data_IF_454195388441
#
_entry.id   IF_454195388441
#
_cell.length_a   1.000
_cell.length_b   1.000
_cell.length_c   1.000
_cell.angle_alpha   90.00
_cell.angle_beta   90.00
_cell.angle_gamma   90.00
#
_symmetry.space_group_name_H-M   'P 1'
#
loop_
_entity.id
_entity.type
_entity.pdbx_description
1 polymer ?
#
# COMPACT_ATOMS: atom_id res chain seq x y z
N UNK A 1 0.39 1.56 11.37
CA UNK A 1 0.45 0.42 10.47
C UNK A 1 1.70 0.11 10.61
N UNK A 2 1.86 -0.91 10.51
CA UNK A 2 3.59 -1.84 10.08
C UNK A 2 3.87 -1.45 9.24
N UNK A 3 4.79 -1.05 8.57
CA UNK A 3 5.43 -0.84 7.32
C UNK A 3 6.09 -1.95 6.70
N UNK A 4 6.24 -2.29 5.73
CA UNK A 4 7.49 -3.75 5.20
C UNK A 4 7.75 -3.40 3.91
N UNK A 5 9.08 -3.17 3.72
CA UNK A 5 9.44 -2.96 2.42
C UNK A 5 10.23 -4.45 1.83
N UNK A 6 9.95 -4.45 0.39
CA UNK A 6 10.26 -5.50 -0.44
C UNK A 6 10.95 -5.26 -1.60
N UNK A 7 11.92 -5.87 -1.87
CA UNK A 7 12.67 -5.80 -3.48
C UNK A 7 11.45 -6.66 -4.78
N UNK A 8 11.73 -5.52 -5.50
CA UNK A 8 10.91 -6.03 -6.48
C UNK A 8 11.67 -7.71 -7.26
N UNK A 9 11.28 -8.50 -7.50
CA UNK A 9 12.15 -9.51 -8.54
C UNK A 9 12.81 -10.23 -7.71
N UNK A 10 12.70 -9.60 -5.99
CA UNK A 10 13.78 -10.29 -4.69
C UNK A 10 15.14 -10.26 -4.63
N UNK A 11 15.69 -8.87 -5.55
CA UNK A 11 16.44 -7.89 -6.00
C UNK A 11 17.27 -7.66 -4.53
N UNK A 12 18.77 -7.48 -4.20
CA UNK A 12 19.00 -6.55 -2.82
C UNK A 12 18.14 -5.37 -3.02
N UNK A 13 17.26 -4.79 -1.53
CA UNK A 13 16.57 -3.59 -1.51
C UNK A 13 18.12 -2.64 -1.28
N UNK A 14 18.30 -1.40 -2.50
CA UNK A 14 19.20 -0.16 -2.01
C UNK A 14 19.01 0.04 -1.16
N UNK A 15 19.70 1.05 -0.49
CA UNK A 15 19.60 2.14 0.82
C UNK A 15 18.52 3.10 0.26
N UNK A 16 17.63 3.95 0.98
CA UNK A 16 16.95 4.49 0.67
C UNK A 16 17.65 5.70 -0.42
N UNK A 17 18.70 6.35 -0.04
CA UNK A 17 19.52 7.29 -0.61
C UNK A 17 19.85 7.32 -1.83
N UNK A 18 19.86 5.64 -2.43
CA UNK A 18 19.95 5.67 -4.08
C UNK A 18 18.76 4.94 -5.08
N UNK A 19 17.57 5.40 -4.16
CA UNK A 19 16.36 5.02 -4.78
C UNK A 19 16.42 6.12 -5.56
N UNK A 20 15.20 5.98 -7.01
CA UNK A 20 14.82 7.16 -7.94
C UNK A 20 13.92 7.56 -7.00
N UNK A 21 14.39 9.30 -7.54
CA UNK A 21 13.67 10.66 -6.74
C UNK A 21 12.47 10.51 -6.52
N UNK A 22 11.84 9.75 -7.45
CA UNK A 22 10.25 10.19 -7.82
C UNK A 22 9.55 9.09 -6.51
N UNK A 23 10.38 7.79 -6.55
CA UNK A 23 10.31 6.84 -5.61
C UNK A 23 10.28 7.37 -4.15
N UNK A 24 11.08 7.74 -3.87
CA UNK A 24 11.52 8.87 -2.72
C UNK A 24 10.46 9.69 -2.25
N UNK A 25 10.28 10.37 -3.16
CA UNK A 25 9.06 10.97 -3.07
C UNK A 25 7.50 10.35 -2.78
N UNK A 26 7.76 10.01 -3.47
CA UNK A 26 6.15 8.82 -3.86
C UNK A 26 6.07 7.95 -2.01
N UNK A 27 7.12 7.35 -1.62
CA UNK A 27 7.16 6.65 -0.48
C UNK A 27 7.32 7.92 0.67
N UNK A 28 7.83 9.12 0.60
CA UNK A 28 7.71 10.02 1.60
C UNK A 28 6.24 10.17 1.43
N UNK A 29 5.63 10.61 0.60
CA UNK A 29 4.47 11.30 0.81
C UNK A 29 2.91 10.11 1.27
N UNK A 30 3.44 9.16 1.17
CA UNK A 30 2.39 7.90 0.71
C UNK A 30 2.48 7.46 3.09
N UNK A 31 4.15 7.59 3.18
CA UNK A 31 4.00 7.09 4.83
C UNK A 31 3.58 8.56 5.57
N UNK A 32 3.33 9.50 5.23
CA UNK A 32 2.60 11.01 5.93
C UNK A 32 1.13 10.69 5.52
N UNK A 33 1.06 10.41 4.64
CA UNK A 33 -0.84 9.81 4.32
C UNK A 33 -1.18 8.94 5.35
N UNK A 34 -0.37 7.76 5.84
CA UNK A 34 -0.59 6.83 6.57
C UNK A 34 -0.55 6.82 7.89
N UNK A 35 0.41 7.75 8.30
CA UNK A 35 0.80 8.51 9.98
C UNK A 35 -0.39 8.64 10.69
N UNK A 36 -0.43 7.98 11.59
CA UNK A 36 -1.57 7.80 12.64
C UNK A 36 -2.36 6.92 12.25
N UNK A 37 -2.45 5.96 11.13
CA UNK A 37 -3.71 4.94 10.79
C UNK A 37 -3.10 3.99 10.48
N UNK A 38 -4.32 3.10 10.60
CA UNK A 38 -4.07 1.59 10.98
C UNK A 38 -5.19 0.49 10.04
N UNK A 39 -5.63 1.55 9.00
CA UNK A 39 -5.99 0.82 7.39
C UNK A 39 -6.92 1.60 7.02
N UNK A 40 -7.70 1.13 5.87
CA UNK A 40 -8.74 1.80 4.71
C UNK A 40 -10.36 1.10 5.18
N UNK A 41 -11.08 2.05 4.64
CA UNK A 41 -12.62 1.96 4.26
C UNK A 41 -12.72 2.47 3.18
N UNK A 42 -13.62 1.93 2.14
CA UNK A 42 -14.60 2.28 1.46
C UNK A 42 -15.92 2.63 1.93
N UNK A 43 -17.04 2.69 0.53
CA UNK A 43 -18.19 3.09 1.57
C UNK A 43 -18.79 1.61 1.83
N UNK A 44 -18.63 0.54 1.35
CA UNK A 44 -19.15 -1.12 1.43
C UNK A 44 -18.03 -1.64 2.29
N UNK A 45 -16.41 -1.33 2.69
CA UNK A 45 -15.59 -2.17 3.42
C UNK A 45 -14.86 -1.28 3.98
N UNK A 46 -14.26 -2.01 5.16
CA UNK A 46 -13.65 -1.41 6.11
C UNK A 46 -12.69 -2.62 6.57
N UNK A 47 -11.43 -2.15 6.19
CA UNK A 47 -10.31 -3.18 6.46
C UNK A 47 -9.10 -2.41 7.99
N UNK A 48 -8.96 -3.21 9.10
CA UNK A 48 -8.10 -2.60 10.02
C UNK A 48 -7.10 -3.64 9.98
N UNK A 49 -5.82 -3.29 10.88
CA UNK A 49 -4.09 -3.79 11.07
C UNK A 49 -4.15 -3.93 10.00
N UNK A 50 -3.86 -3.13 8.78
CA UNK A 50 -3.41 -3.23 8.04
C UNK A 50 -2.06 -3.18 7.73
N UNK A 51 -0.59 -3.57 6.96
CA UNK A 51 0.11 -3.26 6.48
C UNK A 51 0.53 -2.19 5.03
N UNK A 52 1.37 -1.56 5.51
CA UNK A 52 1.94 -0.76 4.35
C UNK A 52 3.08 -1.65 3.92
N UNK A 53 3.36 -2.09 2.52
CA UNK A 53 3.84 -3.13 1.64
C UNK A 53 4.28 -1.80 0.52
N UNK A 54 5.71 -1.89 0.65
CA UNK A 54 6.50 -1.24 -0.37
C UNK A 54 7.40 -2.05 -1.33
N UNK A 55 7.13 -2.26 -2.13
CA UNK A 55 7.96 -3.25 -3.14
C UNK A 55 8.48 -2.14 -3.83
N UNK A 56 9.88 -1.79 -3.69
CA UNK A 56 10.76 -0.93 -4.25
C UNK A 56 11.42 -1.66 -5.78
N UNK A 57 11.04 -1.26 -6.71
CA UNK A 57 11.82 -1.44 -8.15
C UNK A 57 12.58 -0.31 -8.43
N UNK A 58 12.98 -0.55 -9.96
CA UNK A 58 13.89 0.35 -10.39
C UNK A 58 13.54 2.07 -10.69
N UNK A 59 12.61 2.26 -10.83
CA UNK A 59 11.80 3.82 -10.69
C UNK A 59 10.05 3.24 -10.41
N UNK A 60 9.58 4.40 -10.28
CA UNK A 60 8.01 4.69 -10.19
C UNK A 60 7.04 3.87 -11.06
N UNK A 61 7.78 3.36 -12.15
CA UNK A 61 6.71 2.44 -12.79
C UNK A 61 7.08 0.68 -12.27
N UNK A 62 8.43 0.58 -11.68
CA UNK A 62 7.86 -0.86 -11.50
C UNK A 62 7.98 -0.76 -9.36
N UNK A 63 7.81 0.76 -9.00
CA UNK A 63 7.52 0.62 -7.47
C UNK A 63 6.06 0.54 -7.18
N UNK A 64 6.05 -0.33 -6.28
CA UNK A 64 3.94 -0.39 -5.76
C UNK A 64 4.52 -0.23 -4.14
N UNK A 65 3.57 0.63 -3.74
CA UNK A 65 2.97 1.03 -2.51
C UNK A 65 1.40 0.51 -2.26
N UNK A 66 1.26 -0.08 -1.69
CA UNK A 66 -0.37 -1.03 -1.35
C UNK A 66 -0.29 -0.92 0.15
N UNK A 67 -1.79 -0.82 0.83
CA UNK A 67 -1.86 -0.83 2.00
C UNK A 67 -2.77 -2.00 1.83
N UNK A 68 -2.14 -3.30 2.52
CA UNK A 68 -2.65 -4.27 2.91
C UNK A 68 -3.11 -5.39 3.99
N UNK A 69 -4.38 -5.77 3.96
CA UNK A 69 -5.18 -6.48 5.26
C UNK A 69 -3.92 -7.83 5.83
N UNK A 70 -4.33 -8.35 7.02
CA UNK A 70 -3.12 -9.57 6.76
C UNK A 70 -3.73 -10.78 6.03
N UNK A 71 -3.27 -11.21 5.59
CA UNK A 71 -3.39 -12.45 4.73
C UNK A 71 -4.62 -13.27 5.35
N UNK A 72 -4.54 -13.84 6.99
CA UNK A 72 -5.58 -14.14 7.35
C UNK A 72 -6.81 -13.95 7.43
N UNK A 73 -7.07 -12.63 7.23
CA UNK A 73 -8.33 -11.65 7.32
C UNK A 73 -8.80 -11.74 5.92
N UNK A 74 -7.72 -11.63 4.76
CA UNK A 74 -8.30 -11.76 3.48
C UNK A 74 -9.06 -13.05 3.23
N UNK A 75 -8.01 -13.78 3.40
CA UNK A 75 -8.53 -15.45 3.76
C UNK A 75 -10.01 -15.62 4.22
N UNK A 76 -10.24 -15.23 5.42
CA UNK A 76 -11.62 -15.18 6.39
C UNK A 76 -12.82 -14.60 5.73
N UNK A 77 -12.49 -13.68 4.92
CA UNK A 77 -13.30 -12.68 4.39
C UNK A 77 -13.35 -13.31 3.18
N UNK A 78 -12.79 -14.50 2.50
CA UNK A 78 -12.55 -14.14 0.85
C UNK A 78 -14.12 -14.46 0.36
N UNK A 79 -14.76 -15.01 0.65
CA UNK A 79 -16.01 -15.10 -0.17
C UNK A 79 -16.97 -13.67 0.04
N UNK A 80 -16.63 -12.59 1.04
CA UNK A 80 -16.98 -11.36 0.65
C UNK A 80 -16.68 -9.92 0.34
N UNK A 81 -14.96 -10.16 0.52
CA UNK A 81 -14.71 -9.21 0.28
C UNK A 81 -14.43 -8.45 -1.37
N UNK A 82 -14.54 -7.50 -1.96
CA UNK A 82 -14.71 -7.08 -2.96
C UNK A 82 -12.96 -6.38 -3.36
N UNK A 83 -12.77 -5.26 -2.43
CA UNK A 83 -11.57 -4.82 -2.25
C UNK A 83 -10.47 -5.40 -1.50
N UNK A 84 -9.21 -6.23 -1.63
CA UNK A 84 -8.52 -6.82 -1.23
C UNK A 84 -7.64 -6.18 -0.74
N UNK A 85 -7.24 -4.76 -1.51
CA UNK A 85 -5.87 -3.83 -0.91
C UNK A 85 -6.15 -2.82 -1.25
N UNK A 86 -5.61 -1.56 -1.34
CA UNK A 86 -5.50 -0.33 -1.80
C UNK A 86 -4.18 0.14 -2.20
N UNK A 87 -4.04 0.60 -3.29
CA UNK A 87 -2.56 0.89 -3.91
C UNK A 87 -2.49 2.79 -3.85
N UNK A 88 -1.48 3.20 -3.74
CA UNK A 88 -0.99 4.50 -3.85
C UNK A 88 -0.93 4.76 -5.30
N UNK A 89 -1.54 6.17 -5.92
CA UNK A 89 -1.42 6.41 -7.08
C UNK A 89 -2.06 8.17 -6.68
N UNK A 90 -1.01 8.94 -8.20
CA UNK A 90 -1.24 10.52 -7.78
C UNK A 90 -1.35 11.03 -6.76
N UNK A 91 -0.53 10.67 -5.80
CA UNK A 91 -0.92 11.43 -3.99
C UNK A 91 -1.70 10.86 -3.29
N UNK A 92 -2.96 9.67 -3.76
CA UNK A 92 -4.09 9.21 -3.05
C UNK A 92 -3.81 7.52 -3.33
N UNK A 93 -4.70 7.19 -2.16
CA UNK A 93 -4.93 5.72 -2.21
C UNK A 93 -6.73 5.30 -2.90
N UNK A 94 -6.06 4.26 -3.32
CA UNK A 94 -7.45 3.58 -4.21
C UNK A 94 -7.68 2.24 -3.91
N UNK A 95 -8.78 2.16 -3.79
CA UNK A 95 -9.09 0.70 -3.75
C UNK A 95 -9.04 0.15 -5.24
N UNK A 96 -8.29 -1.67 -4.93
CA UNK A 96 -7.93 -2.00 -6.05
C UNK A 96 -9.07 -2.26 -7.06
N UNK A 97 -10.08 -3.13 -6.70
CA UNK A 97 -11.38 -3.64 -8.01
C UNK A 97 -11.86 -2.80 -8.11
N UNK A 98 -12.51 -1.67 -6.83
CA UNK A 98 -14.03 -0.76 -6.93
C UNK A 98 -12.97 0.42 -7.68
N UNK A 99 -11.83 0.53 -7.96
CA UNK A 99 -11.05 2.08 -8.24
C UNK A 99 -11.68 3.48 -8.05
N UNK A 100 -11.87 3.37 -6.36
CA UNK A 100 -12.86 4.18 -5.39
C UNK A 100 -11.40 5.23 -4.34
N UNK A 101 -11.46 6.18 -4.36
CA UNK A 101 -10.95 6.50 -3.13
C UNK A 101 -11.14 6.16 -2.23
N UNK A 102 -10.07 5.90 -1.13
CA UNK A 102 -10.19 4.99 0.04
C UNK A 102 -9.96 6.27 0.98
N UNK A 103 -10.84 6.39 1.77
CA UNK A 103 -10.70 6.97 3.20
C UNK A 103 -9.64 6.00 4.06
N UNK A 104 -8.35 6.69 4.88
CA UNK A 104 -7.46 6.10 5.82
C UNK A 104 -7.80 6.09 7.10
N UNK A 105 -7.83 5.22 7.71
CA UNK A 105 -8.77 4.98 9.18
C UNK A 105 -7.73 4.56 10.18
#
# INVERSE_FOLDING_TARGET
>A
MKIIYKSYMARPLKPFGEWDWEVREAVKTALALVEGKNGFKTHSEIWRRCNLVITVGHNIYTTSIEIRPPEQDVIRRRSNWHNGYAYYCNGVFWANMSRVRVELV
#
